data_IF_370581989779
#
_entry.id   IF_370581989779
#
_cell.length_a   1.000
_cell.length_b   1.000
_cell.length_c   1.000
_cell.angle_alpha   90.00
_cell.angle_beta   90.00
_cell.angle_gamma   90.00
#
_symmetry.space_group_name_H-M   'P 1'
#
loop_
_entity.id
_entity.type
_entity.pdbx_description
1 polymer ?
#
# COMPACT_ATOMS: atom_id res chain seq x y z
N UNK A 1 48.04 7.96 30.32
CA UNK A 1 46.94 8.77 29.50
C UNK A 1 47.35 8.74 27.90
N UNK A 2 46.32 8.02 27.10
CA UNK A 2 45.79 8.07 26.11
C UNK A 2 44.68 7.13 25.74
N UNK A 3 43.20 7.96 25.66
CA UNK A 3 42.14 7.11 25.59
C UNK A 3 41.40 6.30 24.47
N UNK A 4 40.74 5.11 24.99
CA UNK A 4 39.78 4.02 23.94
C UNK A 4 38.81 4.69 24.86
N UNK A 5 37.70 5.42 23.69
CA UNK A 5 36.81 5.79 24.09
C UNK A 5 36.11 5.60 22.24
N UNK A 6 34.91 5.02 22.16
CA UNK A 6 33.99 4.60 21.58
C UNK A 6 34.07 4.11 19.54
N UNK A 7 33.86 3.05 19.96
CA UNK A 7 33.51 2.09 18.68
C UNK A 7 31.67 1.76 18.94
N UNK A 8 31.45 1.26 20.19
CA UNK A 8 30.39 0.53 20.47
C UNK A 8 28.79 1.58 20.13
N UNK A 9 29.21 2.59 19.85
CA UNK A 9 27.95 3.95 19.35
C UNK A 9 27.25 3.91 18.08
N UNK A 10 28.28 3.85 17.36
CA UNK A 10 28.03 4.03 15.63
C UNK A 10 27.42 2.58 15.40
N UNK A 11 27.31 1.60 15.52
CA UNK A 11 27.05 0.18 15.62
C UNK A 11 25.19 -0.06 15.96
N UNK A 12 25.35 0.27 17.43
CA UNK A 12 24.05 0.58 17.68
C UNK A 12 23.16 1.12 17.20
N UNK A 13 23.55 2.08 17.41
CA UNK A 13 22.61 3.28 16.17
C UNK A 13 21.85 2.65 15.09
N UNK A 14 23.46 2.38 14.38
CA UNK A 14 22.98 1.87 12.66
C UNK A 14 21.79 0.89 12.82
N UNK A 15 21.96 -0.48 13.51
CA UNK A 15 21.35 -1.50 13.73
C UNK A 15 19.95 -0.76 14.23
N UNK A 16 19.20 0.03 15.02
CA UNK A 16 18.13 0.67 15.73
C UNK A 16 17.43 1.02 14.61
N UNK A 17 18.12 1.84 13.59
CA UNK A 17 18.02 2.85 11.82
C UNK A 17 17.33 1.76 11.18
N UNK A 18 18.46 0.66 10.79
CA UNK A 18 17.47 -0.56 9.94
C UNK A 18 16.17 -1.31 10.61
N UNK A 19 16.09 -1.58 11.88
CA UNK A 19 15.41 -2.20 12.62
C UNK A 19 14.13 -1.61 12.27
N UNK A 20 14.02 0.09 12.56
CA UNK A 20 13.01 1.06 12.31
C UNK A 20 12.42 1.19 10.83
N UNK A 21 13.34 1.35 9.63
CA UNK A 21 13.26 1.53 8.37
C UNK A 21 12.68 -0.22 7.90
N UNK A 22 12.89 -1.12 8.38
CA UNK A 22 11.89 -2.51 8.33
C UNK A 22 10.79 -1.91 8.76
N UNK A 23 10.38 -1.75 10.06
CA UNK A 23 9.11 -2.15 10.54
C UNK A 23 8.20 -0.68 9.94
N UNK A 24 8.28 0.56 9.12
CA UNK A 24 7.62 0.80 8.92
C UNK A 24 7.88 0.28 7.34
N UNK A 25 8.93 -0.07 6.34
CA UNK A 25 8.61 -1.06 5.15
C UNK A 25 7.25 -1.83 5.37
N UNK A 26 7.59 -2.83 6.30
CA UNK A 26 6.09 -3.77 6.65
C UNK A 26 4.92 -2.87 7.02
N UNK A 27 4.45 -2.23 7.62
CA UNK A 27 3.66 -1.25 7.86
C UNK A 27 3.02 -0.55 6.81
N UNK A 28 4.21 -0.03 6.20
CA UNK A 28 3.56 1.12 4.87
C UNK A 28 2.93 0.29 3.66
N UNK A 29 3.32 -1.32 3.47
CA UNK A 29 3.45 -2.40 2.83
C UNK A 29 1.90 -2.87 2.91
N UNK A 30 1.45 -3.60 4.71
CA UNK A 30 0.01 -3.45 4.57
C UNK A 30 -1.01 -2.61 4.31
N UNK A 31 -0.82 -1.15 4.78
CA UNK A 31 -1.27 -0.06 4.49
C UNK A 31 -2.19 -0.02 3.17
N UNK A 32 -0.79 -0.39 2.05
CA UNK A 32 -0.90 -0.54 0.33
C UNK A 32 -1.75 -1.60 -0.19
N UNK A 33 -1.66 -2.66 0.62
CA UNK A 33 -2.74 -3.73 0.27
C UNK A 33 -3.55 -4.03 0.44
N UNK A 34 -3.85 -3.35 1.96
CA UNK A 34 -5.55 -3.21 2.65
C UNK A 34 -6.09 -2.32 1.54
N UNK A 35 -5.50 -0.91 1.26
CA UNK A 35 -6.02 -0.22 0.38
C UNK A 35 -6.53 -0.36 -0.91
N UNK A 36 -5.60 -1.52 -1.26
CA UNK A 36 -6.02 -2.40 -2.77
C UNK A 36 -7.52 -3.11 -2.49
N UNK A 37 -7.32 -3.81 -1.60
CA UNK A 37 -8.56 -4.77 -0.78
C UNK A 37 -9.46 -3.61 -0.86
N UNK A 38 -9.58 -2.95 -0.14
CA UNK A 38 -10.68 -1.85 -0.29
C UNK A 38 -11.25 -1.42 -1.33
N UNK A 39 -10.32 -1.20 -2.45
CA UNK A 39 -10.25 -0.86 -3.60
C UNK A 39 -11.55 -1.90 -4.54
N UNK A 40 -10.88 -2.96 -4.36
CA UNK A 40 -11.73 -4.02 -4.43
C UNK A 40 -12.96 -4.22 -4.00
N UNK A 41 -13.30 -3.81 -2.49
CA UNK A 41 -14.56 -3.60 -1.67
C UNK A 41 -15.36 -2.33 -2.15
N UNK A 42 -15.09 -1.65 -2.23
CA UNK A 42 -15.20 -0.36 -2.87
C UNK A 42 -16.43 -0.75 -4.51
N UNK A 43 -15.62 -1.12 -5.27
CA UNK A 43 -16.09 -1.51 -6.88
C UNK A 43 -17.27 -2.79 -6.64
N UNK A 44 -17.06 -3.69 -5.79
CA UNK A 44 -17.89 -4.57 -5.61
C UNK A 44 -19.54 -4.02 -5.21
N UNK A 45 -19.63 -3.31 -3.88
CA UNK A 45 -20.24 -2.24 -3.44
C UNK A 45 -21.05 -1.44 -3.88
N UNK A 46 -20.38 -0.64 -4.37
CA UNK A 46 -20.86 0.76 -5.49
C UNK A 46 -20.89 0.28 -6.86
N UNK A 47 -20.78 -0.95 -7.04
CA UNK A 47 -21.33 -1.53 -9.00
C UNK A 47 -20.09 -0.58 -9.43
N UNK A 48 -18.90 0.29 -9.37
CA UNK A 48 -18.34 0.67 -9.57
C UNK A 48 -17.90 0.25 -11.35
N UNK A 49 -17.72 0.95 -12.55
CA UNK A 49 -17.77 0.67 -13.80
C UNK A 49 -16.38 0.71 -13.68
N UNK A 50 -15.48 -0.40 -13.78
CA UNK A 50 -14.41 -0.57 -14.68
C UNK A 50 -13.95 -1.13 -15.71
N UNK A 51 -13.16 -0.14 -16.93
CA UNK A 51 -12.87 -0.66 -17.81
C UNK A 51 -11.32 -0.80 -17.68
N UNK A 52 -10.43 -1.89 -18.10
CA UNK A 52 -9.34 -2.09 -18.05
C UNK A 52 -9.29 -3.26 -17.21
N UNK A 53 -7.60 -3.49 -16.24
CA UNK A 53 -7.32 -4.82 -15.27
C UNK A 53 -8.32 -4.04 -13.93
N UNK A 54 -9.03 -4.83 -13.20
CA UNK A 54 -9.49 -4.53 -12.15
C UNK A 54 -8.66 -4.44 -10.90
N UNK A 55 -7.44 -5.12 -11.08
CA UNK A 55 -6.35 -4.69 -10.12
C UNK A 55 -5.46 -3.44 -10.42
N UNK A 56 -5.21 -2.89 -11.36
CA UNK A 56 -4.44 -1.91 -11.64
C UNK A 56 -5.48 -0.65 -11.08
N UNK A 57 -6.65 -1.08 -11.65
CA UNK A 57 -7.79 0.11 -10.68
C UNK A 57 -7.68 0.41 -9.14
N UNK A 58 -7.14 -0.59 -8.63
CA UNK A 58 -7.34 -1.07 -6.80
C UNK A 58 -5.95 -0.39 -6.48
N UNK A 59 -4.91 -1.20 -7.35
CA UNK A 59 -3.75 -0.04 -6.90
C UNK A 59 -3.75 1.07 -6.64
N UNK A 60 -4.80 2.02 -7.99
CA UNK A 60 -4.94 3.46 -8.18
C UNK A 60 -5.44 3.74 -6.79
N UNK A 61 -6.32 3.03 -6.47
CA UNK A 61 -7.69 2.99 -5.16
C UNK A 61 -6.22 3.34 -3.50
N UNK A 62 -5.34 2.47 -3.87
CA UNK A 62 -4.29 2.37 -3.02
C UNK A 62 -3.73 4.00 -2.73
N UNK A 63 -2.93 4.36 -3.69
CA UNK A 63 -2.20 5.44 -3.76
C UNK A 63 -3.40 6.62 -3.57
N UNK A 64 -4.56 6.52 -4.13
CA UNK A 64 -5.29 7.79 -3.78
C UNK A 64 -6.14 7.46 -2.55
N UNK A 65 -5.98 6.95 -1.85
CA UNK A 65 -6.27 6.86 -0.44
C UNK A 65 -4.98 6.80 0.48
N UNK A 66 -3.59 6.79 0.33
CA UNK A 66 -2.40 6.86 1.35
C UNK A 66 -2.20 8.62 0.71
N UNK A 67 -2.57 9.16 -0.94
CA UNK A 67 -2.39 10.38 -0.96
C UNK A 67 -3.63 11.45 -0.13
N UNK A 68 -4.49 11.02 0.29
CA UNK A 68 -5.90 11.80 0.96
C UNK A 68 -5.94 11.68 2.33
N UNK A 69 -5.27 10.60 2.84
CA UNK A 69 -5.19 10.10 4.39
C UNK A 69 -4.33 10.61 5.10
N UNK A 70 -3.22 10.88 4.29
CA UNK A 70 -1.98 10.89 4.97
C UNK A 70 -0.90 12.22 4.96
N UNK A 71 -0.38 12.87 6.04
CA UNK A 71 0.32 14.22 5.14
C UNK A 71 1.37 13.69 4.47
N UNK A 72 1.52 15.04 3.42
CA UNK A 72 2.72 14.67 2.62
C UNK A 72 4.06 13.47 2.26
N UNK A 73 4.83 14.23 3.34
CA UNK A 73 5.23 13.49 3.71
C UNK A 73 5.37 11.90 4.17
N UNK A 74 4.67 11.60 5.02
CA UNK A 74 4.06 9.96 5.11
C UNK A 74 3.63 9.81 3.68
N UNK A 75 2.79 10.07 3.41
CA UNK A 75 2.22 9.62 1.79
C UNK A 75 3.55 9.22 0.94
N UNK A 76 4.58 10.45 0.74
CA UNK A 76 5.53 9.86 -0.13
C UNK A 76 6.30 8.89 0.55
N UNK A 77 6.53 8.53 1.65
CA UNK A 77 7.20 7.42 2.28
C UNK A 77 6.51 6.33 2.08
N UNK A 78 5.02 5.95 2.24
CA UNK A 78 4.34 4.84 1.88
C UNK A 78 4.18 4.71 0.78
N UNK A 79 4.37 5.26 0.01
CA UNK A 79 4.27 5.25 -1.62
C UNK A 79 5.15 4.84 -2.09
N UNK A 80 6.36 5.27 -2.37
CA UNK A 80 7.59 4.56 -2.17
C UNK A 80 8.04 3.18 -1.63
N UNK A 81 8.00 3.12 -0.39
CA UNK A 81 7.34 1.57 0.34
C UNK A 81 6.99 0.59 -0.74
N UNK A 82 5.47 0.76 -1.08
CA UNK A 82 4.43 0.03 -2.27
C UNK A 82 4.91 -0.08 -3.12
N UNK A 83 5.52 0.88 -4.21
CA UNK A 83 6.43 0.71 -5.12
C UNK A 83 7.34 -0.12 -5.15
N UNK A 84 8.64 -0.04 -3.99
CA UNK A 84 9.56 -0.83 -4.02
C UNK A 84 9.36 -2.38 -3.39
N UNK A 85 8.09 -2.59 -3.22
CA UNK A 85 7.77 -3.57 -2.92
C UNK A 85 7.45 -4.80 -4.33
N UNK A 86 6.98 -4.03 -5.39
CA UNK A 86 6.28 -4.11 -6.56
C UNK A 86 8.37 -4.47 -7.23
N UNK A 87 8.90 -3.37 -7.39
CA UNK A 87 10.19 -3.37 -7.95
C UNK A 87 10.65 -4.44 -7.35
N UNK A 88 10.62 -4.57 -6.12
CA UNK A 88 11.83 -6.35 -5.57
C UNK A 88 10.95 -7.97 -6.04
N UNK A 89 9.68 -7.57 -6.58
CA UNK A 89 8.81 -8.57 -6.97
C UNK A 89 9.46 -8.81 -8.75
N UNK A 90 9.30 -7.69 -9.31
CA UNK A 90 9.59 -7.53 -10.81
C UNK A 90 11.28 -8.27 -11.08
N UNK A 91 12.26 -7.76 -9.89
CA UNK A 91 13.35 -8.75 -9.84
C UNK A 91 13.28 -9.86 -9.72
N UNK A 92 12.78 -10.72 -9.12
CA UNK A 92 12.42 -12.02 -8.78
C UNK A 92 11.89 -12.80 -10.40
N UNK A 93 10.94 -11.68 -11.04
CA UNK A 93 10.19 -12.02 -11.89
C UNK A 93 11.00 -12.43 -12.78
N UNK A 94 11.89 -11.13 -13.41
CA UNK A 94 13.11 -11.28 -14.34
C UNK A 94 13.97 -12.27 -14.34
N UNK A 95 14.09 -13.31 -13.33
CA UNK A 95 14.64 -14.33 -12.61
C UNK A 95 14.05 -15.65 -12.95
N UNK A 96 12.89 -15.36 -13.62
CA UNK A 96 11.89 -16.61 -13.80
C UNK A 96 11.90 -16.84 -14.91
N UNK A 97 11.83 -17.76 -15.96
CA UNK A 97 11.57 -18.11 -17.03
C UNK A 97 10.20 -18.03 -17.50
N UNK A 98 9.41 -18.06 -16.40
CA UNK A 98 8.00 -18.42 -16.45
C UNK A 98 7.47 -17.26 -16.08
N UNK A 99 7.69 -15.54 -16.73
CA UNK A 99 6.91 -14.71 -16.37
C UNK A 99 5.73 -14.92 -16.51
N UNK A 100 4.47 -14.72 -15.60
CA UNK A 100 3.04 -14.72 -15.97
C UNK A 100 2.38 -13.82 -16.48
N UNK A 101 2.79 -13.29 -17.97
CA UNK A 101 1.75 -12.32 -18.60
C UNK A 101 0.68 -12.39 -18.65
N UNK A 102 -0.18 -13.34 -18.58
CA UNK A 102 -1.55 -13.62 -18.36
C UNK A 102 -2.49 -13.74 -17.07
N UNK A 103 -1.68 -12.82 -15.96
CA UNK A 103 -2.03 -13.45 -14.60
C UNK A 103 -2.89 -12.02 -14.65
N UNK A 104 -3.77 -11.67 -13.67
CA UNK A 104 -4.86 -10.88 -13.36
C UNK A 104 -3.84 -9.64 -12.77
N UNK A 105 -2.90 -9.83 -12.44
CA UNK A 105 -2.34 -8.44 -12.22
C UNK A 105 -1.14 -8.31 -13.38
N UNK A 106 -1.15 -6.76 -13.48
CA UNK A 106 0.08 -6.49 -14.26
C UNK A 106 1.18 -7.04 -14.05
N UNK A 107 2.35 -6.92 -14.81
CA UNK A 107 4.06 -7.53 -14.36
C UNK A 107 4.07 -6.00 -13.87
N UNK A 108 5.32 -6.56 -12.73
CA UNK A 108 5.54 -6.00 -11.61
C UNK A 108 6.16 -4.43 -11.75
N UNK A 109 6.96 -4.82 -12.61
CA UNK A 109 7.84 -3.50 -13.43
C UNK A 109 6.76 -2.31 -13.91
N UNK A 110 5.31 -2.76 -14.47
CA UNK A 110 4.70 -1.74 -14.80
C UNK A 110 3.87 -1.21 -13.66
N UNK A 111 3.21 -2.12 -12.72
CA UNK A 111 2.64 -1.77 -11.06
C UNK A 111 4.10 -0.71 -10.08
N UNK A 112 4.78 -0.98 -10.65
CA UNK A 112 5.39 0.19 -9.97
C UNK A 112 5.77 1.42 -10.71
N UNK A 113 6.18 1.38 -11.82
CA UNK A 113 5.86 2.91 -12.79
C UNK A 113 4.48 3.57 -12.54
N UNK A 114 3.64 2.66 -12.62
CA UNK A 114 2.00 3.23 -12.71
C UNK A 114 1.90 3.71 -11.09
N UNK A 115 2.19 3.11 -10.00
CA UNK A 115 2.20 3.72 -8.37
C UNK A 115 3.02 4.80 -8.31
N UNK A 116 4.26 5.32 -9.00
CA UNK A 116 5.06 6.25 -9.36
C UNK A 116 4.32 7.24 -9.92
N UNK A 117 4.06 6.84 -10.88
CA UNK A 117 3.60 8.15 -11.43
C UNK A 117 2.17 8.63 -11.28
N UNK A 118 1.34 8.11 -11.24
CA UNK A 118 -0.22 8.71 -10.21
C UNK A 118 0.47 9.31 -9.22
N UNK A 119 0.82 8.52 -8.31
CA UNK A 119 1.10 9.42 -7.25
C UNK A 119 1.84 11.03 -7.42
N UNK A 120 2.81 10.50 -7.94
CA UNK A 120 3.78 11.91 -8.23
C UNK A 120 2.94 13.51 -9.40
N UNK A 121 2.23 13.08 -10.14
CA UNK A 121 1.71 13.78 -10.53
C UNK A 121 0.37 14.37 -9.74
N UNK A 122 -0.30 14.18 -8.34
CA UNK A 122 -0.74 14.85 -7.67
C UNK A 122 -0.40 15.65 -7.06
N UNK A 123 0.88 15.79 -7.22
CA UNK A 123 1.66 16.98 -6.56
C UNK A 123 3.17 17.27 -6.72
N UNK A 124 3.32 17.69 -8.20
CA UNK A 124 5.01 17.44 -9.10
C UNK A 124 5.95 18.27 -8.54
N UNK A 125 5.23 19.96 -7.86
CA UNK A 125 5.83 20.42 -7.20
C UNK A 125 7.09 20.19 -6.11
N UNK A 126 5.98 19.36 -5.35
CA UNK A 126 6.73 19.05 -3.91
C UNK A 126 7.40 17.87 -4.31
N UNK A 127 7.13 16.99 -5.25
CA UNK A 127 7.43 15.63 -5.18
C UNK A 127 8.18 15.47 -6.35
N UNK A 128 8.89 16.54 -6.46
CA UNK A 128 9.73 16.62 -7.60
C UNK A 128 10.98 15.49 -7.85
N UNK A 129 11.19 14.84 -5.97
CA UNK A 129 12.43 14.45 -5.94
C UNK A 129 12.39 13.06 -6.38
N UNK A 130 11.17 12.29 -5.96
CA UNK A 130 11.00 10.95 -6.59
C UNK A 130 10.90 10.63 -8.43
N UNK A 131 11.22 11.68 -9.17
CA UNK A 131 11.63 11.37 -10.21
C UNK A 131 12.99 10.93 -10.30
N UNK A 132 13.88 11.19 -9.83
CA UNK A 132 15.84 11.02 -9.33
C UNK A 132 15.25 9.98 -8.81
N UNK A 133 14.77 9.67 -6.91
CA UNK A 133 14.86 8.79 -5.87
C UNK A 133 14.42 7.66 -6.72
N UNK A 134 13.25 7.47 -7.57
CA UNK A 134 12.82 5.79 -8.15
C UNK A 134 12.85 5.53 -9.56
N UNK A 135 13.70 6.71 -10.13
CA UNK A 135 14.01 6.36 -11.53
C UNK A 135 13.06 6.31 -12.43
N UNK A 136 11.58 7.47 -12.36
CA UNK A 136 11.08 7.42 -13.20
C UNK A 136 11.29 8.06 -14.55
N UNK A 137 11.40 7.63 -15.60
CA UNK A 137 11.50 8.39 -16.98
C UNK A 137 10.84 9.53 -17.15
N UNK A 138 11.80 10.40 -17.85
CA UNK A 138 10.92 11.89 -17.74
C UNK A 138 9.84 11.84 -18.52
N UNK A 139 10.03 10.84 -19.78
CA UNK A 139 9.00 10.54 -20.75
C UNK A 139 7.72 9.89 -19.89
N UNK A 140 7.80 9.04 -19.41
CA UNK A 140 6.42 8.67 -18.37
C UNK A 140 6.07 9.55 -17.51
N UNK A 141 6.62 10.97 -16.98
CA UNK A 141 6.22 11.60 -15.64
C UNK A 141 5.52 12.79 -16.51
N UNK A 142 5.68 13.05 -17.86
CA UNK A 142 5.21 14.12 -18.79
C UNK A 142 3.17 13.94 -18.81
N UNK A 143 2.79 12.83 -18.74
CA UNK A 143 1.35 11.98 -18.11
C UNK A 143 1.25 11.99 -17.16
N UNK A 144 1.50 12.12 -16.03
CA UNK A 144 1.82 11.63 -14.97
C UNK A 144 0.44 12.97 -14.40
N UNK A 145 0.77 14.01 -14.53
CA UNK A 145 -0.62 15.11 -14.12
C UNK A 145 -2.09 14.73 -14.51
N UNK A 146 -2.05 14.00 -15.60
CA UNK A 146 -3.31 13.76 -16.48
C UNK A 146 -3.69 12.19 -16.03
N UNK A 147 -2.85 11.27 -15.60
CA UNK A 147 -3.39 10.26 -14.79
C UNK A 147 -4.14 10.41 -13.19
N UNK A 148 -3.05 11.13 -12.75
CA UNK A 148 -3.76 12.01 -11.50
C UNK A 148 -4.68 12.63 -11.72
N UNK A 149 -5.32 13.63 -12.18
CA UNK A 149 -6.23 13.84 -12.86
C UNK A 149 -7.54 12.84 -12.89
N UNK A 150 -7.45 11.81 -13.79
CA UNK A 150 -8.43 11.12 -13.81
C UNK A 150 -8.18 10.11 -12.96
N UNK A 151 -7.27 9.97 -12.54
CA UNK A 151 -8.17 9.00 -10.82
C UNK A 151 -8.69 9.50 -9.76
N UNK A 152 -8.22 11.12 -9.43
CA UNK A 152 -8.75 12.07 -8.73
C UNK A 152 -10.37 11.83 -9.47
N UNK A 153 -10.69 11.97 -10.91
CA UNK A 153 -11.89 11.95 -10.99
C UNK A 153 -12.47 10.63 -10.73
N UNK A 154 -12.45 9.82 -10.73
CA UNK A 154 -12.73 8.28 -10.68
C UNK A 154 -12.61 8.21 -9.21
N UNK A 155 -11.99 7.66 -8.86
CA UNK A 155 -11.42 7.26 -7.05
C UNK A 155 -11.86 8.69 -5.94
N UNK A 156 -11.99 9.95 -6.31
CA UNK A 156 -12.07 11.11 -5.72
C UNK A 156 -13.54 11.33 -5.50
N UNK A 157 -14.29 11.13 -5.92
CA UNK A 157 -15.69 10.86 -6.25
C UNK A 157 -15.93 9.84 -5.27
N UNK A 158 -16.18 8.55 -6.09
CA UNK A 158 -15.89 7.76 -5.05
C UNK A 158 -15.83 7.55 -3.48
N UNK A 159 -14.91 8.04 -3.30
CA UNK A 159 -14.53 8.05 -1.82
C UNK A 159 -15.14 9.70 -0.89
N UNK A 160 -15.44 10.09 -1.79
CA UNK A 160 -16.41 11.28 -1.16
C UNK A 160 -18.20 11.07 -1.33
N UNK A 161 -18.36 10.19 -1.81
CA UNK A 161 -19.34 9.24 -1.81
C UNK A 161 -19.81 8.89 -0.21
N UNK A 162 -18.77 8.46 0.22
CA UNK A 162 -18.51 7.77 2.12
C UNK A 162 -18.16 8.51 2.42
N UNK A 163 -17.35 9.82 2.42
CA UNK A 163 -16.56 10.67 3.41
C UNK A 163 -17.70 11.10 4.61
N UNK A 164 -17.08 11.47 5.36
CA UNK A 164 -18.18 11.16 6.67
C UNK A 164 -17.48 12.20 7.59
N UNK A 165 -18.05 13.77 8.46
CA UNK A 165 -17.38 14.35 9.40
C UNK A 165 -17.61 13.67 10.67
N UNK A 166 -18.62 13.23 10.94
CA UNK A 166 -19.51 12.60 12.39
C UNK A 166 -18.74 10.86 12.26
N UNK A 167 -18.17 10.40 11.41
CA UNK A 167 -17.94 8.74 11.46
C UNK A 167 -18.54 8.11 10.99
N UNK A 168 -18.75 6.51 10.94
CA UNK A 168 -19.33 5.74 11.72
C UNK A 168 -18.56 4.39 11.79
N UNK A 169 -19.31 3.20 12.19
CA UNK A 169 -18.67 1.78 12.49
C UNK A 169 -18.85 1.68 11.13
N UNK A 170 -18.61 1.51 10.15
CA UNK A 170 -17.60 1.11 9.13
C UNK A 170 -16.81 -0.12 8.76
N UNK A 171 -15.93 -0.24 9.59
CA UNK A 171 -15.61 -2.07 9.53
C UNK A 171 -15.22 -2.19 11.05
N UNK A 172 -15.53 -3.61 10.43
CA UNK A 172 -15.67 -4.67 11.77
C UNK A 172 -14.39 -5.34 11.84
N UNK A 173 -13.81 -5.42 12.60
CA UNK A 173 -12.45 -5.81 13.00
C UNK A 173 -12.36 -7.55 13.81
N UNK A 174 -11.87 -8.55 12.95
CA UNK A 174 -12.13 -10.18 13.55
C UNK A 174 -10.89 -10.23 13.55
N UNK A 175 -9.83 -10.56 14.70
CA UNK A 175 -8.60 -10.62 15.09
C UNK A 175 -8.59 -12.95 15.21
N UNK A 176 -8.23 -13.36 14.23
CA UNK A 176 -8.65 -15.06 14.92
C UNK A 176 -7.04 -15.54 14.80
N UNK A 177 -5.89 -14.78 14.20
CA UNK A 177 -4.41 -15.12 14.54
C UNK A 177 -3.91 -13.99 15.04
N UNK A 178 -2.82 -14.18 15.74
CA UNK A 178 -2.01 -13.43 16.37
C UNK A 178 -0.90 -13.58 16.00
N UNK A 179 -0.61 -14.30 15.53
CA UNK A 179 1.27 -14.53 15.10
C UNK A 179 1.81 -12.89 14.39
N UNK A 180 0.78 -12.40 13.68
CA UNK A 180 1.62 -11.12 13.02
C UNK A 180 1.29 -9.82 13.84
N UNK A 181 2.08 -9.62 14.57
CA UNK A 181 1.77 -8.31 15.24
C UNK A 181 1.48 -6.80 15.12
N UNK A 182 2.94 -6.63 13.87
CA UNK A 182 3.01 -5.44 13.41
C UNK A 182 1.09 -5.28 12.45
N UNK A 183 0.78 -6.21 11.85
CA UNK A 183 -0.41 -6.36 10.85
C UNK A 183 -1.42 -6.01 11.73
N UNK A 184 -1.26 -6.45 12.82
CA UNK A 184 -2.86 -6.53 13.90
C UNK A 184 -2.52 -5.00 14.20
N UNK A 185 -1.79 -4.32 14.70
CA UNK A 185 -1.18 -3.19 14.97
C UNK A 185 -2.03 -2.10 14.24
N UNK A 186 -1.50 -2.14 12.82
CA UNK A 186 -1.27 -1.36 11.73
C UNK A 186 -2.91 -1.74 11.34
N UNK A 187 -3.56 -2.32 11.05
CA UNK A 187 -4.79 -2.84 11.00
C UNK A 187 -6.08 -2.14 11.75
N UNK A 188 -5.41 -2.30 13.03
CA UNK A 188 -6.55 -2.16 14.17
C UNK A 188 -6.79 -0.09 14.03
N UNK A 189 -5.11 0.71 14.52
CA UNK A 189 -5.10 2.01 14.14
C UNK A 189 -5.62 2.64 12.86
N UNK A 190 -5.23 1.61 12.04
CA UNK A 190 -6.49 2.41 10.85
C UNK A 190 -7.66 2.26 10.35
N UNK A 191 -8.07 0.97 10.67
CA UNK A 191 -9.21 0.84 10.63
C UNK A 191 -10.40 2.25 12.20
N UNK A 192 -9.91 2.34 12.99
CA UNK A 192 -9.85 3.03 13.74
C UNK A 192 -10.26 4.78 13.10
N UNK A 193 -9.22 4.98 12.48
CA UNK A 193 -9.35 6.44 11.57
C UNK A 193 -9.74 6.35 10.83
N UNK A 194 -10.22 5.62 9.90
CA UNK A 194 -10.87 5.04 8.93
C UNK A 194 -12.74 5.15 9.04
N UNK A 195 -12.85 4.54 10.10
CA UNK A 195 -14.32 5.28 11.04
C UNK A 195 -14.69 6.20 11.51
N UNK A 196 -13.51 7.10 11.44
CA UNK A 196 -13.93 8.74 11.55
C UNK A 196 -13.74 9.51 10.29
N UNK A 197 -13.14 9.05 9.31
CA UNK A 197 -13.45 9.53 7.94
C UNK A 197 -14.37 8.79 7.05
N UNK A 198 -14.90 7.42 6.99
CA UNK A 198 -15.83 6.72 6.32
C UNK A 198 -17.22 6.70 7.11
N UNK A 199 -18.37 6.80 6.09
CA UNK A 199 -19.59 5.97 6.38
C UNK A 199 -20.37 4.87 5.67
N UNK A 200 -19.49 3.71 5.83
CA UNK A 200 -19.84 2.40 4.39
C UNK A 200 -21.61 2.44 5.37
N UNK A 201 -22.67 1.72 4.00
CA UNK A 201 -24.24 1.78 4.44
C UNK A 201 -23.64 0.53 5.40
N UNK A 202 -23.10 -0.87 5.24
CA UNK A 202 -22.85 -1.53 6.04
C UNK A 202 -21.18 -1.99 6.49
N UNK A 203 -21.61 -2.26 7.59
CA UNK A 203 -19.93 -2.20 7.93
C UNK A 203 -19.02 -3.54 7.13
N UNK A 204 -17.79 -3.31 6.80
CA UNK A 204 -16.86 -4.14 6.15
C UNK A 204 -16.24 -4.93 7.02
N UNK A 205 -16.37 -6.19 6.80
CA UNK A 205 -15.64 -7.52 7.81
C UNK A 205 -14.03 -6.96 7.07
N UNK A 206 -13.31 -7.39 8.39
CA UNK A 206 -12.11 -6.86 8.24
C UNK A 206 -10.81 -8.47 9.07
N UNK A 207 -11.22 -9.32 8.78
CA UNK A 207 -10.63 -10.50 9.62
C UNK A 207 -8.74 -10.89 9.16
N UNK A 208 -8.17 -11.17 10.39
CA UNK A 208 -6.99 -10.99 10.41
C UNK A 208 -6.68 -13.16 10.93
N UNK A 209 -6.23 -13.42 10.23
CA UNK A 209 -5.85 -14.91 10.26
C UNK A 209 -4.67 -15.64 9.28
N UNK A 210 -4.52 -17.08 9.77
CA UNK A 210 -3.75 -17.78 8.74
C UNK A 210 -3.59 -18.41 7.69
N UNK A 211 -3.55 -18.31 5.89
CA UNK A 211 -4.09 -18.69 5.50
C UNK A 211 -3.17 -19.17 4.74
N UNK A 212 -1.86 -19.84 4.98
CA UNK A 212 -0.95 -20.85 4.74
C UNK A 212 -0.56 -20.16 3.37
N UNK A 213 -0.85 -18.86 3.31
CA UNK A 213 0.49 -18.03 2.09
C UNK A 213 0.25 -16.52 2.13
N UNK A 214 1.42 -16.03 2.01
CA UNK A 214 1.68 -14.29 2.10
C UNK A 214 0.52 -13.65 1.11
N UNK A 215 -0.45 -13.18 1.84
CA UNK A 215 -1.37 -12.51 0.97
C UNK A 215 -2.29 -11.73 1.65
N UNK A 216 -2.99 -10.68 1.12
CA UNK A 216 -4.68 -10.22 1.48
C UNK A 216 -5.77 -10.36 0.01
N UNK A 217 -6.78 -10.56 0.88
CA UNK A 217 -7.66 -10.47 -0.69
C UNK A 217 -9.41 -9.88 0.00
N UNK A 218 -9.75 -9.62 -1.00
CA UNK A 218 -11.37 -9.10 -0.33
C UNK A 218 -12.09 -10.47 -1.45
N UNK A 219 -12.89 -10.66 -0.24
CA UNK A 219 -13.95 -11.86 -1.15
C UNK A 219 -15.31 -11.32 -1.03
N UNK A 220 -15.83 -11.32 -2.27
CA UNK A 220 -16.94 -10.60 -2.76
C UNK A 220 -18.59 -11.24 -2.20
N UNK A 221 -18.22 -12.67 -1.77
CA UNK A 221 -19.49 -14.15 -1.62
C UNK A 221 -19.79 -13.36 -0.13
N UNK A 222 -18.76 -12.95 0.46
CA UNK A 222 -18.74 -12.64 1.99
C UNK A 222 -18.87 -11.08 2.23
N UNK A 223 -18.29 -9.96 0.76
CA UNK A 223 -18.15 -9.17 0.71
C UNK A 223 -17.13 -8.56 2.33
N UNK A 224 -16.02 -9.40 2.28
CA UNK A 224 -14.95 -8.65 3.96
C UNK A 224 -13.63 -9.37 2.96
N UNK A 225 -12.29 -8.24 3.59
CA UNK A 225 -11.50 -8.51 3.42
C UNK A 225 -10.66 -9.54 4.31
N UNK A 226 -9.66 -10.28 3.72
CA UNK A 226 -8.94 -11.25 4.94
C UNK A 226 -7.19 -10.02 4.88
N UNK A 227 -6.74 -10.00 6.01
CA UNK A 227 -5.10 -9.89 6.04
C UNK A 227 -4.11 -11.00 6.62
N UNK A 228 -3.40 -11.60 5.59
CA UNK A 228 -3.02 -13.34 6.30
C UNK A 228 -1.88 -12.94 6.89
N UNK A 229 -1.40 -13.20 8.31
CA UNK A 229 -0.65 -13.27 9.02
C UNK A 229 0.55 -13.50 8.20
N UNK A 230 0.87 -15.01 7.32
CA UNK A 230 2.08 -14.79 6.96
C UNK A 230 2.49 -13.62 5.91
N UNK A 231 1.94 -12.83 5.60
CA UNK A 231 2.11 -11.13 4.39
C UNK A 231 3.45 -10.48 5.63
N UNK A 232 3.02 -10.42 6.31
CA UNK A 232 3.93 -9.67 7.53
C UNK A 232 5.53 -10.27 7.51
N UNK A 233 5.45 -11.43 7.66
CA UNK A 233 7.22 -12.22 7.68
C UNK A 233 7.27 -12.24 6.19
N UNK A 234 6.16 -12.17 5.16
CA UNK A 234 6.87 -12.37 3.76
C UNK A 234 6.85 -10.90 3.21
N UNK A 235 7.06 -9.77 3.77
CA UNK A 235 7.22 -8.16 3.91
C UNK A 235 8.90 -8.26 4.51
N UNK A 236 8.81 -8.67 5.82
CA UNK A 236 10.26 -8.53 5.96
C UNK A 236 11.27 -9.09 5.21
N UNK A 237 11.08 -10.62 4.65
CA UNK A 237 11.93 -11.19 3.70
C UNK A 237 12.25 -10.07 2.78
N UNK A 238 11.16 -9.69 1.64
CA UNK A 238 11.14 -8.70 0.85
C UNK A 238 12.16 -7.73 1.03
N UNK A 239 11.89 -6.91 2.40
CA UNK A 239 13.16 -6.00 2.55
C UNK A 239 14.35 -6.26 2.61
N UNK A 240 14.68 -7.44 3.60
CA UNK A 240 15.68 -7.71 3.90
C UNK A 240 16.65 -8.31 2.91
N UNK A 241 16.18 -8.44 1.38
CA UNK A 241 16.90 -9.03 0.33
C UNK A 241 16.88 -7.81 -0.98
N UNK A 242 16.38 -6.74 -0.21
CA UNK A 242 16.60 -5.72 -1.21
C UNK A 242 17.43 -5.02 -1.05
#
# INVERSE_FOLDING_TARGET
MKSMILAAGLALVATGVVAQDREEFIRDNILAIFYNEFGHALIDVRDLPIFGQKEDAADVASVMLMHSLYEEETAIQMVMSAAKAFYADAVQEAKSDDAPYWDSHGASEQRYFNTICVFYGGNPDERSDMIDLMGLPEERAEGCEEEFMQADFSWGNALADIASEEGAVSFDLDVRDESAPITKLTITEELEAMNRTFALENPLPVRIESCGEANAYYDPNDQSITMCTEFEESLGLVFDNM
#
